data_IF_066120389552
#
_entry.id   IF_066120389552
#
_cell.length_a   1.000
_cell.length_b   1.000
_cell.length_c   1.000
_cell.angle_alpha   90.00
_cell.angle_beta   90.00
_cell.angle_gamma   90.00
#
_symmetry.space_group_name_H-M   'P 1'
#
loop_
_entity.id
_entity.type
_entity.pdbx_description
1 polymer ?
#
# COMPACT_ATOMS: atom_id res chain seq x y z
N UNK A 1 14.56 -1.73 -3.59
CA UNK A 1 13.35 -1.78 -4.15
C UNK A 1 12.30 -1.78 -2.60
N UNK A 2 11.49 -1.17 -3.33
CA UNK A 2 10.29 -1.24 -1.65
C UNK A 2 9.32 -2.05 -1.78
N UNK A 3 8.61 -2.34 -0.78
CA UNK A 3 7.61 -2.79 -0.52
C UNK A 3 6.22 -2.13 -0.16
N UNK A 4 4.62 -1.99 -0.66
CA UNK A 4 3.97 -0.79 -0.38
C UNK A 4 2.55 -1.75 -0.28
N UNK A 5 1.90 -1.73 0.67
CA UNK A 5 1.29 -2.42 1.10
C UNK A 5 -0.22 -1.21 1.61
N UNK A 6 -1.19 -1.94 0.63
CA UNK A 6 -2.71 -0.97 0.85
C UNK A 6 -3.94 -2.22 0.91
N UNK A 7 -4.46 -1.54 2.04
CA UNK A 7 -5.16 -2.03 2.53
C UNK A 7 -6.14 -1.42 3.82
N UNK A 8 -6.93 -2.20 4.63
CA UNK A 8 -7.74 -1.66 5.84
C UNK A 8 -6.38 -1.62 6.56
N UNK A 9 -6.88 -1.23 8.06
CA UNK A 9 -5.99 -1.20 9.31
C UNK A 9 -5.31 -2.56 9.28
N UNK A 10 -6.33 -3.31 10.34
CA UNK A 10 -5.72 -4.86 10.18
C UNK A 10 -4.79 -4.98 9.62
N UNK A 11 -4.70 -5.28 8.18
CA UNK A 11 -3.70 -5.85 7.38
C UNK A 11 -2.89 -5.05 7.26
N UNK A 12 -2.68 -3.77 7.26
CA UNK A 12 -1.56 -3.01 7.23
C UNK A 12 -0.57 -3.29 8.48
N UNK A 13 -1.70 -3.35 9.29
CA UNK A 13 -0.83 -3.59 11.15
C UNK A 13 0.01 -4.94 11.07
N UNK A 14 -0.30 -5.75 10.36
CA UNK A 14 0.65 -6.76 10.43
C UNK A 14 1.53 -6.36 9.96
N UNK A 15 1.61 -5.67 8.47
CA UNK A 15 2.78 -5.96 7.66
C UNK A 15 3.75 -4.54 8.40
N UNK A 16 3.36 -3.66 8.97
CA UNK A 16 3.84 -2.85 9.91
C UNK A 16 4.88 -3.25 11.09
N UNK A 17 3.98 -4.60 11.49
CA UNK A 17 5.17 -5.34 12.30
C UNK A 17 6.38 -6.13 11.89
N UNK A 18 5.87 -6.81 10.63
CA UNK A 18 7.19 -6.98 9.86
C UNK A 18 8.11 -5.63 9.24
N UNK A 19 7.87 -4.71 9.71
CA UNK A 19 9.10 -3.85 9.13
C UNK A 19 8.83 -2.92 8.12
N UNK A 20 7.29 -3.05 7.34
CA UNK A 20 7.10 -2.31 5.68
C UNK A 20 6.33 -1.08 6.39
N UNK A 21 7.05 -0.24 6.06
CA UNK A 21 7.24 1.20 6.15
C UNK A 21 6.46 1.82 4.93
N UNK A 22 5.56 1.16 4.45
CA UNK A 22 4.75 2.18 2.93
C UNK A 22 3.73 1.56 2.95
N UNK A 23 2.72 1.99 4.09
CA UNK A 23 1.82 1.26 3.99
C UNK A 23 0.48 2.90 3.62
N UNK A 24 -0.77 2.03 3.84
CA UNK A 24 -2.06 3.01 3.23
C UNK A 24 -2.70 2.52 3.47
N UNK A 25 -3.86 3.13 3.71
CA UNK A 25 -5.04 2.96 4.15
C UNK A 25 -6.63 4.07 3.16
N UNK A 26 -6.55 3.57 2.10
CA UNK A 26 -7.89 4.07 1.35
C UNK A 26 -9.01 4.06 1.81
N UNK A 27 -10.12 5.32 2.01
CA UNK A 27 -11.08 4.94 2.97
C UNK A 27 -12.11 4.65 1.64
N UNK A 28 -12.28 5.06 0.09
CA UNK A 28 -12.59 4.88 -0.83
C UNK A 28 -12.45 4.37 -1.92
N UNK A 29 -13.19 3.85 -3.02
CA UNK A 29 -12.25 3.28 -4.38
C UNK A 29 -11.44 4.48 -4.83
N UNK A 30 -12.21 5.64 -4.93
CA UNK A 30 -11.39 6.31 -5.58
C UNK A 30 -9.86 6.73 -5.08
N UNK A 31 -9.78 6.97 -3.42
CA UNK A 31 -8.74 6.99 -2.91
C UNK A 31 -8.03 6.01 -3.58
N UNK A 32 -8.47 4.14 -3.39
CA UNK A 32 -7.58 3.57 -3.99
C UNK A 32 -7.35 3.30 -5.20
N UNK A 33 -7.87 4.05 -6.54
CA UNK A 33 -7.27 4.18 -7.79
C UNK A 33 -6.39 5.33 -7.28
N UNK A 34 -5.98 6.58 -7.13
CA UNK A 34 -5.02 7.38 -7.11
C UNK A 34 -4.08 7.02 -6.59
N UNK A 35 -4.09 6.18 -5.42
CA UNK A 35 -3.15 5.71 -4.61
C UNK A 35 -1.94 4.29 -5.38
N UNK A 36 -3.04 3.35 -6.10
CA UNK A 36 -2.38 2.52 -7.33
C UNK A 36 -1.89 3.47 -8.09
N UNK A 37 -2.28 4.63 -8.91
CA UNK A 37 -1.78 5.14 -10.01
C UNK A 37 -0.57 5.81 -9.45
N UNK A 38 -0.47 6.66 -8.39
CA UNK A 38 0.85 7.35 -7.91
C UNK A 38 1.64 6.14 -6.93
N UNK A 39 1.28 4.93 -6.96
CA UNK A 39 2.56 3.90 -6.90
C UNK A 39 3.22 3.46 -7.64
N UNK A 40 2.05 3.10 -9.01
CA UNK A 40 3.16 2.61 -9.83
C UNK A 40 3.70 4.00 -11.10
N UNK A 41 3.42 4.87 -10.71
CA UNK A 41 4.39 5.47 -11.06
C UNK A 41 6.01 6.01 -10.32
N UNK A 42 6.27 5.43 -9.07
CA UNK A 42 7.37 5.34 -8.06
C UNK A 42 8.16 4.36 -8.40
N UNK A 43 9.54 4.43 -8.99
CA UNK A 43 10.24 3.54 -9.60
C UNK A 43 10.73 2.83 -8.25
N UNK A 44 10.66 3.38 -6.97
CA UNK A 44 11.61 2.65 -5.94
C UNK A 44 10.33 1.58 -5.23
N UNK A 45 9.10 1.57 -5.35
CA UNK A 45 7.97 0.62 -5.09
C UNK A 45 8.32 -0.63 -6.20
N UNK A 46 8.55 -2.24 -5.71
CA UNK A 46 8.79 -2.74 -6.48
C UNK A 46 7.49 -3.91 -6.36
N UNK A 47 7.22 -3.94 -5.33
CA UNK A 47 6.13 -5.13 -5.16
C UNK A 47 4.85 -4.10 -4.68
N UNK A 48 4.11 -4.34 -4.87
CA UNK A 48 2.65 -3.78 -4.00
C UNK A 48 1.73 -4.65 -4.02
N UNK A 49 1.14 -4.95 -2.66
CA UNK A 49 0.25 -5.58 -2.12
C UNK A 49 -0.95 -4.95 -1.34
N UNK A 50 -2.06 -5.42 -2.29
CA UNK A 50 -3.80 -4.83 -2.09
C UNK A 50 -4.23 -6.05 -1.80
N UNK A 51 -4.92 -5.24 -0.47
CA UNK A 51 -5.88 -6.42 0.75
C UNK A 51 -7.49 -6.28 -0.19
N UNK A 52 -8.16 -7.82 -0.38
CA UNK A 52 -9.42 -7.85 -0.82
C UNK A 52 -10.26 -7.19 -0.40
#
# INVERSE_FOLDING_TARGET
MEIAVVGQLEFTLGFQLAGVKNLYNPSDDEELAELLRDLLGQEEIGVVVVDN
#
